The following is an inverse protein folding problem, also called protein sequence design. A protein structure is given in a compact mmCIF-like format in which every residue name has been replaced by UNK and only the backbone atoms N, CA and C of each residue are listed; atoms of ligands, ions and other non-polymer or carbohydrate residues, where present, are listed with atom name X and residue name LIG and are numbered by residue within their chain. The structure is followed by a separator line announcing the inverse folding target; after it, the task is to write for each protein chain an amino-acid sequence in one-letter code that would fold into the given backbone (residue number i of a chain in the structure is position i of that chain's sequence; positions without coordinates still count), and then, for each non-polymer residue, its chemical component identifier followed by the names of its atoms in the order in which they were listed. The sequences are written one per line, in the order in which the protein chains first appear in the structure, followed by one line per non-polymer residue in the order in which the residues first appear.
data_IF_233764244875
#
_entry.id   IF_233764244875
#
_cell.length_a   1.000
_cell.length_b   1.000
_cell.length_c   1.000
_cell.angle_alpha   90.00
_cell.angle_beta   90.00
_cell.angle_gamma   90.00
#
_symmetry.space_group_name_H-M   'P 1'
#
loop_
_entity.id
_entity.type
_entity.pdbx_description
1 polymer ?
#
# COMPACT_ATOMS: atom_id res chain seq x y z
N UNK A 1 -5.80 10.22 -10.38
CA UNK A 1 -4.28 10.17 -11.20
C UNK A 1 -3.16 9.11 -10.31
N UNK A 2 -3.53 8.18 -9.52
CA UNK A 2 -2.90 7.00 -8.54
C UNK A 2 -3.41 5.50 -9.24
N UNK A 3 -2.24 4.65 -9.25
CA UNK A 3 -2.72 3.69 -9.67
C UNK A 3 -2.09 2.67 -7.82
N UNK A 4 -3.43 1.76 -7.49
CA UNK A 4 -3.06 0.82 -6.87
C UNK A 4 -3.36 -0.53 -6.68
N UNK A 5 -2.01 -1.28 -6.18
CA UNK A 5 -2.45 -2.46 -5.92
C UNK A 5 -2.50 -2.98 -4.72
N UNK A 6 -2.63 -4.46 -4.34
CA UNK A 6 -3.06 -5.04 -3.13
C UNK A 6 -2.47 -6.88 -3.12
N UNK A 7 -1.86 -7.33 -3.00
CA UNK A 7 -1.84 -8.92 -3.07
C UNK A 7 -1.25 -9.40 -1.52
N UNK A 8 -1.83 -10.45 -1.76
CA UNK A 8 -1.01 -11.68 -0.26
C UNK A 8 -0.02 -12.21 -0.71
N UNK A 9 1.31 -12.25 -0.22
CA UNK A 9 2.54 -12.93 -0.46
C UNK A 9 2.59 -13.94 0.62
N UNK A 10 2.51 -15.52 0.65
CA UNK A 10 2.53 -16.30 1.55
C UNK A 10 4.03 -16.89 1.08
N UNK A 11 4.86 -16.89 2.41
CA UNK A 11 6.31 -17.75 2.14
C UNK A 11 6.21 -18.88 3.90
N UNK A 12 5.87 -19.92 3.48
CA UNK A 12 6.24 -20.69 4.51
C UNK A 12 4.85 -20.41 5.58
N UNK A 13 5.16 -19.78 6.73
CA UNK A 13 4.22 -19.52 7.23
C UNK A 13 3.84 -18.19 7.89
N UNK A 14 4.67 -17.44 7.06
CA UNK A 14 4.23 -16.00 6.81
C UNK A 14 3.28 -15.64 5.81
N UNK A 15 2.73 -14.66 6.36
CA UNK A 15 1.62 -14.08 5.26
C UNK A 15 1.79 -12.46 5.27
N UNK A 16 2.08 -11.94 4.26
CA UNK A 16 2.12 -10.59 4.12
C UNK A 16 1.65 -10.13 3.16
N UNK A 17 0.52 -8.77 3.13
CA UNK A 17 0.05 -7.88 2.53
C UNK A 17 0.84 -6.62 2.07
N UNK A 18 1.10 -6.85 0.37
CA UNK A 18 1.65 -5.80 -0.48
C UNK A 18 1.07 -5.02 -0.83
N UNK A 19 0.83 -3.97 -0.51
CA UNK A 19 0.22 -2.34 -1.68
C UNK A 19 1.38 -1.71 -2.28
N UNK A 20 1.10 -1.57 -3.56
CA UNK A 20 1.69 -0.66 -4.70
C UNK A 20 1.18 0.55 -5.12
N UNK A 21 1.93 1.66 -4.85
CA UNK A 21 0.82 2.95 -5.43
C UNK A 21 1.97 3.71 -6.18
N UNK A 22 1.49 3.76 -7.80
CA UNK A 22 2.07 4.14 -8.42
C UNK A 22 1.31 6.24 -8.79
N UNK A 23 2.39 6.81 -8.82
CA UNK A 23 2.01 8.38 -8.97
C UNK A 23 1.84 8.73 -10.76
N UNK A 24 0.44 8.43 -11.39
CA UNK A 24 0.71 9.25 -12.73
C UNK A 24 -0.01 10.41 -12.99
N UNK A 25 0.21 11.55 -12.22
CA UNK A 25 0.13 12.70 -11.66
C UNK A 25 1.52 13.42 -12.10
N UNK A 26 1.32 14.54 -12.36
CA UNK A 26 2.61 15.48 -13.17
C UNK A 26 2.92 16.31 -11.92
N UNK A 27 2.46 16.15 -11.13
CA UNK A 27 3.53 16.63 -9.59
C UNK A 27 3.37 15.56 -8.14
N UNK A 28 4.43 15.96 -7.74
CA UNK A 28 5.05 15.19 -6.41
C UNK A 28 3.68 14.91 -5.64
N UNK A 29 3.23 13.71 -4.99
CA UNK A 29 2.75 13.78 -4.26
C UNK A 29 3.30 12.96 -2.58
N UNK A 30 2.58 13.26 -1.98
CA UNK A 30 2.73 13.10 -0.82
C UNK A 30 1.82 12.01 -0.09
N UNK A 31 1.78 10.58 0.33
CA UNK A 31 0.43 9.95 0.29
C UNK A 31 0.56 9.28 1.73
N UNK A 32 -0.69 9.20 2.95
CA UNK A 32 -1.05 8.22 3.58
C UNK A 32 -1.82 7.58 3.79
N UNK A 33 -1.24 6.29 3.99
CA UNK A 33 -1.61 5.12 3.74
C UNK A 33 -2.37 4.29 5.02
N UNK A 34 -3.24 4.25 5.18
CA UNK A 34 -3.91 3.28 6.20
C UNK A 34 -4.73 2.08 5.89
N UNK A 35 -4.69 0.99 6.44
CA UNK A 35 -4.67 -0.29 5.69
C UNK A 35 -5.75 -1.01 6.84
N UNK A 36 -6.47 -1.57 6.78
CA UNK A 36 -6.72 -2.67 7.95
C UNK A 36 -7.58 -4.02 7.65
N UNK A 37 -6.41 -5.01 7.22
CA UNK A 37 -6.93 -6.60 7.32
C UNK A 37 -7.29 -7.21 8.02
N UNK A 38 -8.64 -7.99 7.95
CA UNK A 38 -9.52 -8.35 8.92
C UNK A 38 -9.53 -9.92 8.27
N UNK A 39 -9.47 -10.92 8.81
CA UNK A 39 -9.15 -12.40 8.68
C UNK A 39 -9.53 -13.10 10.20
N UNK A 40 -10.01 -14.36 9.55
CA UNK A 40 -10.57 -15.58 10.50
C UNK A 40 -9.41 -15.43 11.74
N UNK A 41 -8.33 -15.40 11.98
CA UNK A 41 -7.26 -15.18 13.04
C UNK A 41 -7.48 -13.92 13.28
N UNK A 42 -8.19 -13.02 13.26
CA UNK A 42 -8.30 -11.32 13.49
C UNK A 42 -7.43 -10.58 12.95
N UNK A 43 -7.64 -8.65 13.00
CA UNK A 43 -7.45 -7.63 12.41
C UNK A 43 -5.93 -7.20 11.79
N UNK A 44 -5.07 -6.82 11.19
CA UNK A 44 -3.94 -6.00 10.66
C UNK A 44 -4.42 -4.72 11.11
N UNK A 45 -3.51 -4.00 11.46
CA UNK A 45 -3.57 -2.80 11.44
C UNK A 45 -1.95 -2.13 10.38
N UNK A 46 -2.29 -1.56 9.52
CA UNK A 46 -0.69 -0.68 8.35
C UNK A 46 -1.23 0.67 8.80
N UNK A 47 -0.25 1.43 8.63
CA UNK A 47 -0.02 3.07 8.80
C UNK A 47 1.48 3.43 7.57
N UNK A 48 1.51 4.12 6.61
CA UNK A 48 2.84 4.24 5.89
C UNK A 48 2.32 6.23 5.50
N UNK A 49 3.73 6.65 5.27
CA UNK A 49 3.70 7.71 4.45
C UNK A 49 4.53 7.77 3.54
N UNK A 50 4.31 8.07 2.36
CA UNK A 50 5.24 7.75 1.31
C UNK A 50 5.00 9.19 0.44
N UNK A 51 6.52 9.44 -0.12
CA UNK A 51 6.76 10.49 -1.15
C UNK A 51 7.10 10.11 -2.47
N UNK A 52 5.52 10.16 -3.52
CA UNK A 52 5.91 9.47 -4.69
C UNK A 52 6.25 11.17 -5.57
N UNK A 53 7.43 10.61 -6.06
CA UNK A 53 7.99 11.91 -7.64
C UNK A 53 7.04 11.22 -8.50
N UNK A 54 7.23 12.71 -9.30
CA UNK A 54 6.23 12.73 -10.61
C UNK A 54 6.03 11.68 -11.52
N UNK A 55 4.91 11.66 -12.92
CA UNK A 55 4.71 10.39 -13.70
C UNK A 55 6.16 10.63 -14.44
N UNK A 56 6.65 9.49 -14.62
CA UNK A 56 7.50 9.86 -15.88
C UNK A 56 9.19 9.64 -14.73
N UNK A 57 9.08 9.63 -13.57
CA UNK A 57 10.25 9.82 -13.28
C UNK A 57 10.55 8.22 -12.40
N UNK A 58 10.33 7.22 -13.23
CA UNK A 58 10.87 6.03 -12.78
C UNK A 58 10.06 5.36 -11.36
N UNK A 59 11.42 4.72 -11.03
CA UNK A 59 11.06 4.42 -9.72
C UNK A 59 10.42 5.25 -8.67
N UNK A 60 10.73 6.41 -8.72
CA UNK A 60 10.19 7.61 -7.70
C UNK A 60 9.22 7.70 -7.82
N UNK A 61 8.17 7.39 -8.74
CA UNK A 61 7.03 7.26 -9.13
C UNK A 61 6.17 6.11 -8.26
N UNK A 62 6.95 5.17 -7.45
CA UNK A 62 6.43 3.83 -6.99
C UNK A 62 6.62 3.65 -5.90
N UNK A 63 5.88 3.32 -4.83
CA UNK A 63 6.58 2.87 -3.79
C UNK A 63 5.88 1.62 -3.19
N UNK A 64 6.16 1.28 -1.91
CA UNK A 64 5.47 -0.03 -1.79
C UNK A 64 5.63 -0.29 -0.47
N UNK A 65 4.16 -0.55 0.46
CA UNK A 65 4.20 -1.26 1.67
C UNK A 65 3.95 -2.24 2.04
N UNK A 66 4.42 -2.84 2.55
CA UNK A 66 4.35 -4.33 3.18
C UNK A 66 4.53 -4.39 4.58
N UNK A 67 3.08 -5.18 4.88
CA UNK A 67 2.59 -5.25 6.10
C UNK A 67 2.21 -7.38 6.85
N UNK A 68 2.74 -7.53 7.77
CA UNK A 68 2.11 -9.01 7.90
C UNK A 68 0.81 -8.86 8.53
N UNK A 69 0.17 -9.93 7.76
CA UNK A 69 -1.20 -10.29 8.13
C UNK A 69 -1.41 -11.51 8.90
N UNK A 70 -2.28 -11.95 9.48
CA UNK A 70 -2.75 -12.99 10.36
C UNK A 70 -3.29 -14.69 9.67
N UNK A 71 -3.66 -13.50 8.69
CA UNK A 71 -4.20 -14.68 7.88
C UNK A 71 -4.35 -14.46 6.53
N UNK A 72 -4.25 -15.37 5.16
CA UNK A 72 -4.47 -15.21 3.63
C UNK A 72 -5.75 -15.38 3.42
N UNK A 73 -6.24 -14.49 2.15
CA UNK A 73 -7.62 -14.51 1.99
C UNK A 73 -8.53 -13.51 3.31
N UNK A 74 -8.55 -13.09 3.75
CA UNK A 74 -9.48 -11.61 4.50
C UNK A 74 -9.58 -10.38 3.60
N UNK A 75 -10.03 -9.41 4.10
CA UNK A 75 -11.14 -8.99 3.58
C UNK A 75 -10.01 -7.21 4.11
N UNK A 76 -9.40 -7.09 3.20
CA UNK A 76 -8.55 -5.81 2.89
C UNK A 76 -9.06 -4.26 2.73
N UNK A 77 -8.98 -3.38 3.50
CA UNK A 77 -9.67 -2.20 3.72
C UNK A 77 -8.13 -0.88 3.31
N UNK A 78 -8.13 -0.73 2.43
CA UNK A 78 -7.06 0.76 2.62
C UNK A 78 -7.54 1.77 1.68
N UNK A 79 -7.40 3.05 2.86
CA UNK A 79 -7.39 4.72 2.92
C UNK A 79 -5.79 4.90 2.45
N UNK A 80 -6.21 5.98 1.68
CA UNK A 80 -5.30 7.08 1.14
C UNK A 80 -5.58 8.49 1.21
N UNK A 81 -4.77 9.04 1.98
CA UNK A 81 -4.82 10.65 1.54
C UNK A 81 -3.64 11.36 0.67
N UNK A 82 -4.05 11.73 -0.21
CA UNK A 82 -2.39 12.26 -0.80
C UNK A 82 -2.63 13.81 -1.53
N UNK A 83 -1.57 14.28 -1.33
CA UNK A 83 -1.19 16.01 -1.13
C UNK A 83 -0.47 16.31 -2.24
N UNK A 84 -0.71 17.23 -3.07
CA UNK A 84 0.86 17.75 -4.02
C UNK A 84 1.38 18.84 -3.27
N UNK A 85 2.43 18.10 -3.32
CA UNK A 85 3.95 19.01 -3.03
C UNK A 85 3.75 20.22 -3.74
#
# INVERSE_FOLDING_TARGET
CLQQTGDYVTRGKTVTYVIGITNTCAKRLRCEIYANISGSRGSSLGHAIMTLGPAGSGAAAQQTYTMRVKANGGIAQVSRDCKAL
#
